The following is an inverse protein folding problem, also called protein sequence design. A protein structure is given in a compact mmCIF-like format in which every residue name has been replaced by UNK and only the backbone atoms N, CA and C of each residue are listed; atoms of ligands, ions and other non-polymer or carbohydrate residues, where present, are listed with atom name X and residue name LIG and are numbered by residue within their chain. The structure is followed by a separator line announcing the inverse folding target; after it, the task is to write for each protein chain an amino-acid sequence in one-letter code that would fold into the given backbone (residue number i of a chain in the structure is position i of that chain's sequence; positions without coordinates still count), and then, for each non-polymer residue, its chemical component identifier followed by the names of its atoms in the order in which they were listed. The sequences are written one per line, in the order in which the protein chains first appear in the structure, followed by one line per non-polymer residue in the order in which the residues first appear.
data_IF_695232590463
#
_entry.id   IF_695232590463
#
_cell.length_a   1.000
_cell.length_b   1.000
_cell.length_c   1.000
_cell.angle_alpha   90.00
_cell.angle_beta   90.00
_cell.angle_gamma   90.00
#
_symmetry.space_group_name_H-M   'P 1'
#
loop_
_entity.id
_entity.type
_entity.pdbx_description
1 polymer ?
#
# COMPACT_ATOMS: atom_id res chain seq x y z
N UNK A 1 -8.57 14.71 -0.80
CA UNK A 1 -7.86 14.51 -0.05
C UNK A 1 -6.68 14.55 0.09
N UNK A 2 -5.66 15.40 0.12
CA UNK A 2 -4.21 15.07 -0.15
C UNK A 2 -3.63 14.91 1.21
N UNK A 3 -2.77 13.42 1.01
CA UNK A 3 -2.22 13.26 2.33
C UNK A 3 -0.57 12.97 2.42
N UNK A 4 -0.30 14.02 3.23
CA UNK A 4 1.00 14.58 2.99
C UNK A 4 2.45 13.24 3.85
N UNK A 5 1.33 11.91 3.85
CA UNK A 5 3.09 11.05 4.10
C UNK A 5 2.26 9.44 3.78
N UNK A 6 0.74 9.19 3.64
CA UNK A 6 0.11 7.86 3.22
C UNK A 6 -0.81 8.26 3.89
N UNK A 7 -2.08 7.62 2.60
CA UNK A 7 -3.65 7.04 2.51
C UNK A 7 -3.58 6.30 3.77
N UNK A 8 -3.59 5.16 4.02
CA UNK A 8 -3.60 4.10 4.92
C UNK A 8 -1.98 3.27 5.62
N UNK A 9 -2.14 3.10 6.78
CA UNK A 9 -1.58 2.24 7.59
C UNK A 9 -1.90 1.38 8.12
N UNK A 10 -1.30 0.17 8.06
CA UNK A 10 -1.40 -1.55 8.56
C UNK A 10 -0.38 -1.41 9.36
N UNK A 11 -0.39 -1.28 10.81
CA UNK A 11 0.98 -1.52 12.02
C UNK A 11 0.20 -2.65 12.72
N UNK A 12 1.37 -3.90 13.00
CA UNK A 12 1.07 -5.14 13.99
C UNK A 12 -0.10 -5.60 13.88
N UNK A 13 -0.58 -5.75 12.62
CA UNK A 13 -2.10 -6.28 11.78
C UNK A 13 -2.22 -8.17 11.59
N UNK A 14 -2.82 -8.33 12.32
CA UNK A 14 -2.95 -10.45 11.47
C UNK A 14 -4.20 -10.74 10.67
N UNK A 15 -4.13 -11.47 9.92
CA UNK A 15 -4.96 -11.85 9.05
C UNK A 15 -5.94 -10.65 8.42
N UNK A 16 -5.53 -9.36 8.13
CA UNK A 16 -6.14 -8.28 7.16
C UNK A 16 -6.44 -8.76 5.43
N UNK A 17 -7.42 -8.29 5.31
CA UNK A 17 -7.91 -8.60 4.26
C UNK A 17 -8.71 -7.25 3.71
N UNK A 18 -7.98 -6.70 2.76
CA UNK A 18 -8.41 -5.22 2.01
C UNK A 18 -8.65 -5.36 0.66
N UNK A 19 -10.39 -5.61 0.92
CA UNK A 19 -11.08 -5.74 -0.61
C UNK A 19 -11.42 -4.65 -1.41
N UNK A 20 -11.56 -4.65 -3.19
CA UNK A 20 -12.41 -3.73 -3.51
C UNK A 20 -12.98 -1.97 -2.91
N UNK A 21 -11.72 -1.70 -2.85
CA UNK A 21 -11.67 -0.38 -2.99
C UNK A 21 -10.97 0.62 -4.11
N UNK A 22 -11.21 1.91 -3.88
CA UNK A 22 -10.82 2.82 -5.24
C UNK A 22 -9.87 4.01 -4.19
N UNK A 23 -8.48 4.27 -4.21
CA UNK A 23 -7.78 4.96 -3.84
C UNK A 23 -7.51 5.95 -5.31
N UNK A 24 -7.42 7.04 -4.89
CA UNK A 24 -7.16 8.53 -6.02
C UNK A 24 -6.89 9.64 -5.49
N UNK A 25 -5.74 9.65 -6.00
CA UNK A 25 -4.74 11.43 -5.49
C UNK A 25 -4.47 12.01 -6.94
N UNK A 26 -4.29 13.28 -6.75
CA UNK A 26 -3.65 13.83 -7.71
C UNK A 26 -2.15 13.51 -8.38
N UNK A 27 -1.57 13.63 -9.61
CA UNK A 27 -0.77 12.95 -10.08
C UNK A 27 0.45 14.24 -9.26
N UNK A 28 0.04 14.91 -9.06
CA UNK A 28 1.48 15.90 -8.59
C UNK A 28 1.26 15.66 -6.78
N UNK A 29 1.00 15.00 -6.28
CA UNK A 29 0.63 15.42 -4.89
C UNK A 29 2.14 14.70 -4.28
N UNK A 30 3.01 15.81 -3.55
CA UNK A 30 3.95 15.02 -3.26
C UNK A 30 3.91 13.99 -2.02
N UNK A 31 4.64 12.67 -2.18
CA UNK A 31 4.38 11.69 -0.63
C UNK A 31 2.77 10.99 -0.67
N UNK A 32 2.49 10.64 -1.36
CA UNK A 32 0.92 10.21 -1.21
C UNK A 32 1.55 8.65 -1.42
N UNK A 33 1.99 7.63 -0.24
CA UNK A 33 2.06 6.41 -0.05
C UNK A 33 0.60 5.90 -0.20
N UNK A 34 0.23 4.69 -1.04
CA UNK A 34 -1.03 4.82 -1.00
C UNK A 34 -1.62 3.38 0.14
N UNK A 35 -0.27 2.51 0.47
CA UNK A 35 -0.79 2.14 1.92
C UNK A 35 1.00 2.08 2.66
N UNK A 36 0.91 1.93 3.86
CA UNK A 36 1.97 1.82 4.39
C UNK A 36 2.12 0.39 5.53
N UNK A 37 2.47 -0.42 5.13
CA UNK A 37 2.65 -2.19 5.50
C UNK A 37 3.83 -1.79 6.73
N UNK A 38 3.34 -2.44 7.96
CA UNK A 38 4.60 -2.45 8.88
C UNK A 38 4.61 -3.55 9.48
N UNK A 39 5.08 -4.66 10.53
CA UNK A 39 5.12 -5.66 11.56
C UNK A 39 3.96 -6.52 11.37
N UNK A 40 3.19 -6.51 10.21
CA UNK A 40 1.66 -7.34 10.14
C UNK A 40 2.11 -8.43 9.54
N UNK A 41 0.72 -9.57 9.82
CA UNK A 41 1.70 -11.24 8.79
C UNK A 41 0.01 -11.37 8.49
N UNK A 42 -0.41 -12.05 7.15
CA UNK A 42 -1.40 -12.25 6.85
C UNK A 42 -2.35 -11.02 5.50
N UNK A 43 -1.58 -10.37 5.49
CA UNK A 43 -2.04 -9.20 4.92
C UNK A 43 -2.40 -9.55 3.63
N UNK A 44 -3.56 -9.46 2.88
CA UNK A 44 -3.68 -9.39 1.80
C UNK A 44 -4.38 -8.28 1.23
N UNK A 45 -4.89 -7.79 -0.35
CA UNK A 45 -5.30 -7.01 -1.11
C UNK A 45 -5.29 -7.56 -2.31
N UNK A 46 -6.68 -7.29 -2.36
CA UNK A 46 -7.91 -7.91 -3.61
C UNK A 46 -8.89 -6.91 -4.53
N UNK A 47 -8.96 -6.73 -5.57
CA UNK A 47 -9.25 -6.39 -6.38
C UNK A 47 -9.32 -4.56 -5.98
N UNK A 48 -8.71 -4.16 -6.08
CA UNK A 48 -8.88 -2.77 -5.58
C UNK A 48 -8.29 -1.95 -6.57
N UNK A 49 -8.48 -0.30 -7.09
CA UNK A 49 -7.97 0.57 -7.96
C UNK A 49 -6.89 1.34 -7.04
N UNK A 50 -5.79 1.58 -7.06
CA UNK A 50 -4.42 2.71 -6.66
C UNK A 50 -4.62 3.88 -7.78
N UNK A 51 -4.94 4.76 -7.78
CA UNK A 51 -4.54 5.86 -8.67
C UNK A 51 -4.39 7.06 -7.78
N UNK A 52 -2.23 7.21 -7.66
CA UNK A 52 -1.76 8.48 -6.84
C UNK A 52 -0.41 8.60 -7.97
N UNK A 53 0.47 9.40 -7.16
CA UNK A 53 1.57 9.92 -7.74
C UNK A 53 2.88 9.54 -7.47
N UNK A 54 2.95 8.49 -6.31
CA UNK A 54 4.05 7.89 -5.68
C UNK A 54 3.55 6.23 -5.33
N UNK A 55 4.21 6.04 -4.50
CA UNK A 55 4.09 4.49 -4.12
C UNK A 55 2.85 3.83 -3.74
N UNK A 56 1.86 2.91 -4.72
CA UNK A 56 0.79 2.40 -4.46
C UNK A 56 0.76 1.55 -3.24
N UNK A 57 1.89 1.15 -2.80
CA UNK A 57 2.03 0.02 -1.63
C UNK A 57 3.48 0.32 -1.16
N UNK A 58 3.34 0.64 0.15
CA UNK A 58 4.88 0.17 0.49
C UNK A 58 5.29 -0.69 2.36
N UNK A 59 5.67 -1.40 1.81
CA UNK A 59 6.25 -2.63 2.66
C UNK A 59 7.29 -2.72 3.42
N UNK A 60 6.97 -2.14 4.78
CA UNK A 60 8.52 -2.01 5.71
C UNK A 60 8.90 -3.36 6.64
N UNK A 61 9.36 -3.50 7.28
CA UNK A 61 10.12 -4.36 8.00
C UNK A 61 9.30 -4.88 9.07
N UNK A 62 9.17 -6.40 9.30
CA UNK A 62 8.17 -7.32 9.86
C UNK A 62 7.17 -7.61 9.64
N UNK A 63 6.68 -7.53 8.05
CA UNK A 63 5.79 -7.69 7.35
C UNK A 63 5.99 -9.13 6.65
N UNK A 64 5.24 -10.05 6.95
CA UNK A 64 5.27 -11.21 6.86
C UNK A 64 3.80 -11.95 5.76
N UNK A 65 3.82 -12.84 5.11
CA UNK A 65 2.83 -13.49 4.50
C UNK A 65 1.80 -12.22 3.97
N UNK A 66 2.45 -11.32 2.48
CA UNK A 66 1.63 -10.36 2.27
C UNK A 66 1.87 -10.89 0.81
N UNK A 67 0.23 -10.30 0.34
CA UNK A 67 -0.53 -10.83 -0.98
C UNK A 67 -1.31 -9.85 -1.07
N UNK A 68 -1.00 -9.18 -2.57
CA UNK A 68 -1.63 -7.88 -3.96
C UNK A 68 -1.50 -9.19 -4.84
N UNK A 69 -3.35 -9.41 -4.94
CA UNK A 69 -4.03 -9.54 -6.01
C UNK A 69 -5.03 -8.82 -6.92
N UNK A 70 -4.68 -8.62 -8.27
CA UNK A 70 -5.84 -7.45 -8.97
C UNK A 70 -5.71 -5.85 -8.32
N UNK A 71 -4.86 -5.11 -8.42
CA UNK A 71 -4.40 -4.03 -8.01
C UNK A 71 -3.80 -3.38 -8.97
N UNK A 72 -4.70 -2.50 -10.21
CA UNK A 72 -4.08 -1.60 -10.80
C UNK A 72 -3.67 -0.43 -10.39
N UNK A 73 -2.22 0.08 -10.44
CA UNK A 73 -1.60 0.49 -9.99
C UNK A 73 -0.89 1.38 -10.84
N UNK A 74 -1.15 3.33 -10.43
CA UNK A 74 -0.19 4.25 -11.15
C UNK A 74 -1.51 5.49 -11.90
N UNK A 75 -0.60 6.36 -11.94
CA UNK A 75 0.44 6.71 -12.87
C UNK A 75 2.08 6.76 -11.99
N UNK A 76 1.92 6.90 -10.55
CA UNK A 76 3.13 6.78 -9.82
C UNK A 76 4.46 5.55 -9.86
N UNK A 77 4.65 5.54 -8.90
CA UNK A 77 5.96 4.44 -8.62
C UNK A 77 5.92 2.97 -8.65
N UNK A 78 4.46 2.76 -8.76
CA UNK A 78 4.32 0.72 -8.63
C UNK A 78 3.89 0.80 -7.32
N UNK A 79 4.37 -0.71 -6.93
CA UNK A 79 4.39 -1.29 -5.55
C UNK A 79 6.11 -1.33 -4.96
N UNK A 80 6.12 -0.85 -4.26
CA UNK A 80 7.57 -0.71 -3.34
C UNK A 80 7.50 -1.75 -2.15
N UNK A 81 8.54 -2.97 -2.25
CA UNK A 81 9.13 -3.47 -0.97
C UNK A 81 10.29 -2.48 -0.76
N UNK A 82 10.45 -2.04 0.75
CA UNK A 82 11.44 -1.92 1.38
C UNK A 82 12.03 -3.58 2.10
N UNK A 83 13.43 -3.64 1.90
CA UNK A 83 14.03 -4.64 2.08
C UNK A 83 13.75 -5.71 3.40
N UNK A 84 12.70 -6.86 3.21
CA UNK A 84 12.41 -7.43 4.17
C UNK A 84 13.52 -7.67 4.54
N UNK A 85 14.67 -8.00 5.64
CA UNK A 85 15.42 -8.27 6.53
C UNK A 85 14.82 -9.85 7.39
N UNK A 86 15.29 -10.84 7.19
CA UNK A 86 14.89 -12.03 7.59
C UNK A 86 15.38 -12.19 9.02
#
# INVERSE_FOLDING_TARGET
MNSQITHMTLNGCTNVAVRNFKLVAPKNSPNTDGFDVQLSTGVTFTGSTVQIGDDCVAIGPGTRNFLISKLPCGPGHGVRSERIEN
#
